data_IF_871902855820
#
_entry.id   IF_871902855820
#
_cell.length_a   1.000
_cell.length_b   1.000
_cell.length_c   1.000
_cell.angle_alpha   90.00
_cell.angle_beta   90.00
_cell.angle_gamma   90.00
#
_symmetry.space_group_name_H-M   'P 1'
#
loop_
_entity.id
_entity.type
_entity.pdbx_description
1 polymer ?
#
# COMPACT_ATOMS: atom_id res chain seq x y z
N UNK A 1 34.23 4.47 -12.46
CA UNK A 1 33.25 3.15 -11.37
C UNK A 1 33.05 3.54 -10.19
N UNK A 2 33.59 4.59 -9.44
CA UNK A 2 33.13 5.02 -8.48
C UNK A 2 31.97 5.47 -8.37
N UNK A 3 31.11 6.10 -9.14
CA UNK A 3 29.75 6.96 -9.35
C UNK A 3 28.91 5.99 -9.60
N UNK A 4 29.12 5.38 -10.94
CA UNK A 4 28.08 4.18 -10.99
C UNK A 4 27.92 3.44 -9.76
N UNK A 5 28.91 3.01 -8.87
CA UNK A 5 28.80 1.63 -7.44
C UNK A 5 27.97 2.59 -6.53
N UNK A 6 28.28 3.84 -6.58
CA UNK A 6 27.32 4.95 -5.26
C UNK A 6 25.95 4.83 -6.05
N UNK A 7 25.67 5.10 -6.93
CA UNK A 7 24.07 5.13 -7.86
C UNK A 7 23.37 3.71 -7.55
N UNK A 8 23.90 2.85 -7.81
CA UNK A 8 23.37 1.16 -7.20
C UNK A 8 23.05 0.78 -6.32
N UNK A 9 24.03 1.42 -5.25
CA UNK A 9 24.18 1.63 -4.23
C UNK A 9 22.73 2.69 -3.49
N UNK A 10 22.49 3.52 -3.56
CA UNK A 10 21.47 4.46 -3.71
C UNK A 10 19.89 3.64 -3.97
N UNK A 11 20.00 3.38 -5.44
CA UNK A 11 18.89 2.64 -5.70
C UNK A 11 18.07 1.24 -4.73
N UNK A 12 19.34 0.95 -4.45
CA UNK A 12 19.27 -0.18 -3.49
C UNK A 12 18.58 -0.29 -2.17
N UNK A 13 18.45 1.29 -1.43
CA UNK A 13 18.46 1.35 -0.34
C UNK A 13 16.54 2.42 -0.51
N UNK A 14 16.82 2.66 -1.81
CA UNK A 14 15.06 3.18 -2.15
C UNK A 14 13.98 1.69 -2.27
N UNK A 15 14.62 0.47 -2.56
CA UNK A 15 13.77 -0.26 -2.56
C UNK A 15 12.83 -0.75 -1.59
N UNK A 16 13.64 -1.03 -0.33
CA UNK A 16 13.06 -1.99 0.75
C UNK A 16 12.45 -1.07 1.75
N UNK A 17 11.22 -0.49 1.32
CA UNK A 17 10.36 -0.23 2.33
C UNK A 17 8.56 -0.79 1.91
N UNK A 18 8.63 -2.07 1.27
CA UNK A 18 7.87 -2.84 1.55
C UNK A 18 7.04 -3.06 2.70
N UNK A 19 6.01 -1.89 3.07
CA UNK A 19 4.95 -2.39 4.18
C UNK A 19 4.38 -3.48 3.88
N UNK A 20 4.64 -4.32 4.51
CA UNK A 20 3.49 -5.61 4.91
C UNK A 20 2.19 -5.76 3.79
N UNK A 21 2.65 -6.37 2.29
CA UNK A 21 1.66 -6.42 1.94
C UNK A 21 1.61 -8.06 1.41
N UNK A 22 2.02 -9.39 2.12
CA UNK A 22 1.77 -10.45 2.38
C UNK A 22 0.70 -11.25 3.02
N UNK A 23 0.65 -9.84 4.25
CA UNK A 23 -0.56 -10.42 5.20
C UNK A 23 -1.52 -9.37 5.38
N UNK A 24 -1.60 -8.57 4.91
CA UNK A 24 -2.81 -7.57 4.46
C UNK A 24 -4.15 -8.51 4.18
N UNK A 25 -5.19 -7.83 5.45
CA UNK A 25 -6.48 -8.31 5.30
C UNK A 25 -7.09 -8.30 3.80
N UNK A 26 -7.86 -9.00 2.73
CA UNK A 26 -8.11 -8.62 1.54
C UNK A 26 -9.85 -7.93 1.68
N UNK A 27 -10.11 -6.88 1.38
CA UNK A 27 -11.20 -6.71 1.13
C UNK A 27 -12.42 -6.90 0.64
N UNK A 28 -13.56 -7.10 1.45
CA UNK A 28 -14.93 -8.03 1.00
C UNK A 28 -15.52 -7.25 -0.28
N UNK A 29 -15.65 -8.35 -1.62
CA UNK A 29 -16.26 -7.41 -2.58
C UNK A 29 -17.75 -7.77 -2.89
N UNK A 30 -17.80 -5.96 -2.10
CA UNK A 30 -19.31 -5.67 -2.13
C UNK A 30 -19.35 -3.99 -2.70
N UNK A 31 -20.22 -3.40 -2.75
CA UNK A 31 -20.63 -2.35 -3.32
C UNK A 31 -19.39 -1.42 -3.26
N UNK A 32 -19.76 -1.19 -1.61
CA UNK A 32 -18.88 0.24 -1.36
C UNK A 32 -17.06 -0.43 -1.66
N UNK A 33 -16.94 -1.06 -1.60
CA UNK A 33 -15.41 -1.16 -1.89
C UNK A 33 -15.28 -0.95 -3.49
N UNK A 34 -16.31 -1.72 -4.28
CA UNK A 34 -16.26 -1.82 -5.78
C UNK A 34 -15.68 -0.36 -6.22
N UNK A 35 -16.66 0.05 -5.30
CA UNK A 35 -17.08 2.17 -6.22
C UNK A 35 -15.39 2.39 -5.60
N UNK A 36 -14.83 2.55 -4.78
CA UNK A 36 -13.65 3.18 -4.59
C UNK A 36 -13.02 3.33 -5.92
N UNK A 37 -12.19 4.20 -6.37
CA UNK A 37 -10.83 4.76 -7.32
C UNK A 37 -9.79 4.94 -7.00
N UNK A 38 -9.68 5.42 -5.65
CA UNK A 38 -8.25 6.60 -4.84
C UNK A 38 -8.35 5.98 -3.25
N UNK A 39 -7.08 6.25 -2.94
CA UNK A 39 -7.21 5.83 -1.33
C UNK A 39 -8.20 7.21 -0.59
N UNK A 40 -7.95 8.08 -1.02
CA UNK A 40 -8.48 9.25 -0.24
C UNK A 40 -10.26 8.72 0.13
N UNK A 41 -10.51 8.18 -0.57
CA UNK A 41 -11.88 7.75 -0.76
C UNK A 41 -12.35 6.73 0.52
N UNK A 42 -10.64 5.76 0.67
CA UNK A 42 -10.85 4.76 1.49
C UNK A 42 -10.68 5.47 3.19
N UNK A 43 -10.27 6.71 3.57
CA UNK A 43 -9.99 7.62 4.35
C UNK A 43 -11.36 8.40 4.62
N UNK A 44 -12.27 7.93 3.33
CA UNK A 44 -13.67 8.76 4.60
C UNK A 44 -14.27 8.27 5.43
N UNK A 45 -13.92 6.62 5.25
CA UNK A 45 -14.51 5.63 6.14
C UNK A 45 -13.75 4.81 7.08
N UNK A 46 -12.24 5.11 6.42
CA UNK A 46 -11.65 4.63 7.73
C UNK A 46 -10.42 5.42 8.31
N UNK A 47 -10.62 5.25 9.85
CA UNK A 47 -9.15 6.14 9.94
C UNK A 47 -8.51 5.03 10.56
N UNK A 48 -7.21 5.78 9.95
CA UNK A 48 -5.78 4.92 10.32
C UNK A 48 -4.91 5.74 11.08
N UNK A 49 -5.49 6.98 11.89
CA UNK A 49 -4.47 7.47 12.97
C UNK A 49 -3.99 6.86 13.92
N UNK A 50 -4.24 5.71 14.21
CA UNK A 50 -4.01 4.63 15.61
C UNK A 50 -2.54 4.20 15.20
N UNK A 51 -3.05 3.65 13.56
CA UNK A 51 -1.82 2.59 12.83
C UNK A 51 -0.31 2.90 12.97
N UNK A 52 0.39 2.16 13.54
CA UNK A 52 1.86 2.69 13.35
C UNK A 52 2.39 2.36 11.57
N UNK A 53 2.08 1.69 11.25
CA UNK A 53 2.39 0.86 10.34
C UNK A 53 1.89 1.61 9.04
N UNK A 54 0.76 2.75 8.95
CA UNK A 54 0.16 2.71 7.76
C UNK A 54 0.77 4.44 7.92
N UNK A 55 0.59 5.05 6.80
CA UNK A 55 0.95 6.34 6.30
C UNK A 55 -0.51 6.93 5.51
N UNK A 56 -1.11 7.94 5.59
CA UNK A 56 -2.03 9.05 4.98
C UNK A 56 -1.71 8.54 3.25
N UNK A 57 -0.36 8.62 2.85
CA UNK A 57 -0.23 8.70 1.23
C UNK A 57 -0.18 6.50 1.03
N UNK A 58 -0.04 6.37 1.76
CA UNK A 58 -0.19 4.37 1.34
C UNK A 58 -0.87 3.99 0.34
N UNK A 59 -0.59 3.04 -0.38
CA UNK A 59 -1.38 2.28 -1.88
C UNK A 59 -2.24 1.64 -1.03
N UNK A 60 -3.42 2.06 -0.37
CA UNK A 60 -4.58 1.26 0.11
C UNK A 60 -4.61 -0.18 -0.66
N UNK A 61 -5.14 0.12 -1.74
CA UNK A 61 -5.68 -1.08 -3.02
C UNK A 61 -4.46 -1.99 -3.75
N UNK A 62 -2.82 -1.44 -3.05
CA UNK A 62 -1.75 -2.29 -3.63
C UNK A 62 -2.09 -3.64 -2.55
N UNK A 63 -2.10 -3.37 -1.27
CA UNK A 63 -1.91 -4.90 -0.14
C UNK A 63 -3.60 -5.22 0.04
N UNK A 64 -4.38 -4.27 0.20
CA UNK A 64 -5.70 -4.98 0.74
C UNK A 64 -6.64 -5.04 -0.63
N UNK A 65 -6.75 -5.52 -1.59
CA UNK A 65 -7.33 -6.22 -2.76
C UNK A 65 -8.34 -6.47 -2.52
N UNK A 66 -9.92 -6.24 -3.63
CA UNK A 66 -10.60 -7.47 -3.49
C UNK A 66 -10.41 -8.48 -4.51
N UNK A 67 -10.08 -9.82 -3.46
CA UNK A 67 -10.39 -11.09 -4.28
C UNK A 67 -12.08 -11.60 -4.63
N UNK A 68 -12.14 -11.62 -5.95
CA UNK A 68 -13.21 -11.99 -6.46
C UNK A 68 -13.27 -13.23 -6.39
N UNK A 69 -14.36 -13.78 -6.01
CA UNK A 69 -14.67 -15.47 -6.54
C UNK A 69 -13.84 -16.56 -5.89
N UNK A 70 -13.55 -16.33 -4.61
CA UNK A 70 -13.51 -17.53 -3.42
C UNK A 70 -15.04 -17.66 -2.99
#
# INVERSE_FOLDING_TARGET
>A
MKKTSLLLLALLLVGCTMRMAAYAPHRIDNADHRAVKTNQECLECHDISKQKDHQADDNCMRCHRIVRGV
#
